data_IF_862484764096
#
_entry.id   IF_862484764096
#
_cell.length_a   1.000
_cell.length_b   1.000
_cell.length_c   1.000
_cell.angle_alpha   90.00
_cell.angle_beta   90.00
_cell.angle_gamma   90.00
#
_symmetry.space_group_name_H-M   'P 1'
#
loop_
_entity.id
_entity.type
_entity.pdbx_description
1 polymer ?
#
# COMPACT_ATOMS: atom_id res chain seq x y z
N UNK A 1 23.70 -2.39 1.95
CA UNK A 1 22.03 -2.63 1.73
C UNK A 1 21.23 -2.66 3.34
N UNK A 2 20.44 -1.88 2.80
CA UNK A 2 19.58 -1.32 4.19
C UNK A 2 18.49 -2.25 4.21
N UNK A 3 18.90 -3.20 4.71
CA UNK A 3 17.91 -4.52 5.25
C UNK A 3 16.42 -3.71 5.54
N UNK A 4 16.17 -2.98 6.35
CA UNK A 4 14.63 -2.17 6.47
C UNK A 4 13.81 -2.03 5.13
N UNK A 5 14.72 -0.67 4.36
CA UNK A 5 14.06 -0.72 2.92
C UNK A 5 13.25 -1.89 2.05
N UNK A 6 14.40 -2.68 1.81
CA UNK A 6 14.62 -3.70 1.22
C UNK A 6 12.98 -4.85 1.80
N UNK A 7 13.08 -5.15 2.63
CA UNK A 7 12.15 -5.96 3.53
C UNK A 7 11.09 -4.80 3.19
N UNK A 8 10.56 -3.77 3.93
CA UNK A 8 9.85 -3.16 2.96
C UNK A 8 8.96 -2.86 1.73
N UNK A 9 10.35 -3.22 1.17
CA UNK A 9 9.73 -3.37 -0.59
C UNK A 9 9.26 -4.93 -0.84
N UNK A 10 9.78 -5.60 -0.08
CA UNK A 10 9.62 -6.97 -0.32
C UNK A 10 8.10 -7.55 -0.02
N UNK A 11 7.58 -6.91 1.07
CA UNK A 11 6.58 -7.14 1.68
C UNK A 11 5.38 -5.84 0.78
N UNK A 12 5.84 -4.99 0.76
CA UNK A 12 4.92 -4.43 -0.22
C UNK A 12 4.86 -4.84 -1.86
N UNK A 13 5.61 -5.42 -2.12
CA UNK A 13 5.34 -6.57 -3.80
C UNK A 13 4.45 -7.38 -3.30
N UNK A 14 4.95 -8.22 -2.14
CA UNK A 14 3.21 -8.91 -1.58
C UNK A 14 1.49 -8.33 -1.38
N UNK A 15 2.19 -7.06 -0.94
CA UNK A 15 0.77 -6.26 -0.50
C UNK A 15 0.48 -5.92 -1.85
N UNK A 16 0.98 -5.26 -2.63
CA UNK A 16 0.63 -5.27 -4.65
C UNK A 16 -0.01 -6.58 -4.97
N UNK A 17 0.41 -7.49 -4.60
CA UNK A 17 0.11 -8.93 -5.95
C UNK A 17 -1.14 -9.15 -4.91
N UNK A 18 -1.23 -9.33 -3.67
CA UNK A 18 -2.77 -9.10 -3.23
C UNK A 18 -3.48 -8.25 -3.33
N UNK A 19 -3.65 -6.95 -3.48
CA UNK A 19 -4.35 -5.75 -3.77
C UNK A 19 -4.65 -6.32 -5.42
N UNK A 20 -3.74 -6.95 -6.15
CA UNK A 20 -4.48 -6.90 -7.44
C UNK A 20 -5.54 -8.05 -7.23
N UNK A 21 -5.10 -9.11 -6.47
CA UNK A 21 -6.00 -10.41 -6.80
C UNK A 21 -7.13 -10.61 -5.81
N UNK A 22 -6.55 -10.87 -4.39
CA UNK A 22 -7.56 -11.11 -3.55
C UNK A 22 -8.47 -9.24 -3.06
N UNK A 23 -8.01 -8.56 -3.88
CA UNK A 23 -8.65 -7.18 -3.50
C UNK A 23 -9.78 -7.11 -4.93
N UNK A 24 -9.46 -7.77 -6.04
CA UNK A 24 -10.67 -7.92 -6.88
C UNK A 24 -11.61 -8.58 -6.64
N UNK A 25 -11.37 -9.97 -5.82
CA UNK A 25 -12.15 -11.29 -5.40
C UNK A 25 -12.91 -11.19 -4.22
N UNK A 26 -12.69 -10.22 -2.99
CA UNK A 26 -13.61 -10.14 -2.03
C UNK A 26 -14.33 -8.72 -2.13
N UNK A 27 -13.57 -7.50 -2.24
CA UNK A 27 -14.36 -6.23 -1.96
C UNK A 27 -14.90 -5.40 -3.56
N UNK A 28 -14.06 -5.64 -4.65
CA UNK A 28 -14.35 -5.38 -5.88
C UNK A 28 -15.39 -6.09 -6.58
N UNK A 29 -15.39 -7.39 -6.77
CA UNK A 29 -16.23 -8.11 -7.27
C UNK A 29 -17.74 -8.41 -6.69
N UNK A 30 -17.97 -7.89 -5.40
CA UNK A 30 -19.46 -7.58 -5.35
C UNK A 30 -19.97 -6.32 -5.48
N UNK A 31 -19.17 -5.31 -5.25
CA UNK A 31 -19.74 -4.22 -5.82
C UNK A 31 -19.62 -3.95 -7.17
N UNK A 32 -18.85 -4.91 -7.91
CA UNK A 32 -19.45 -5.10 -9.41
C UNK A 32 -21.15 -5.37 -9.73
N UNK A 33 -21.17 -5.82 -9.09
CA UNK A 33 -22.86 -6.52 -8.84
C UNK A 33 -23.80 -6.35 -8.03
N UNK A 34 -23.66 -4.82 -7.85
CA UNK A 34 -25.05 -4.07 -6.96
C UNK A 34 -25.71 -3.66 -7.88
N UNK A 35 -25.16 -3.26 -9.50
CA UNK A 35 -25.41 -2.44 -10.29
C UNK A 35 -25.67 -0.84 -10.44
N UNK A 36 -24.19 -0.68 -9.77
CA UNK A 36 -23.91 0.89 -9.75
C UNK A 36 -23.78 1.51 -11.65
N UNK A 37 -23.99 2.33 -11.59
CA UNK A 37 -24.04 3.16 -12.65
C UNK A 37 -22.50 2.93 -13.63
N UNK A 38 -22.85 3.48 -14.93
CA UNK A 38 -21.16 3.39 -15.77
C UNK A 38 -19.95 4.74 -14.85
N UNK A 39 -21.04 5.44 -14.20
CA UNK A 39 -19.78 6.69 -14.43
C UNK A 39 -18.96 6.14 -13.10
N UNK A 40 -19.64 5.52 -12.19
CA UNK A 40 -19.94 5.29 -10.55
C UNK A 40 -18.57 3.99 -10.57
N UNK A 41 -19.25 2.91 -11.76
CA UNK A 41 -18.18 2.09 -11.84
C UNK A 41 -17.09 2.25 -12.12
N UNK A 42 -16.54 3.27 -13.46
CA UNK A 42 -15.23 3.13 -14.25
C UNK A 42 -14.80 4.31 -13.04
N UNK A 43 -15.23 5.31 -12.36
CA UNK A 43 -14.52 5.75 -10.75
C UNK A 43 -14.21 5.12 -9.67
N UNK A 44 -14.82 3.84 -9.76
CA UNK A 44 -13.93 2.41 -8.84
C UNK A 44 -12.88 2.13 -9.16
N UNK A 45 -12.83 1.92 -10.31
CA UNK A 45 -11.96 0.71 -11.04
C UNK A 45 -10.67 1.96 -11.15
N UNK A 46 -11.27 3.42 -11.84
CA UNK A 46 -10.09 3.65 -11.98
C UNK A 46 -9.11 4.24 -10.37
N UNK A 47 -9.82 4.40 -9.20
CA UNK A 47 -9.22 4.77 -7.85
C UNK A 47 -8.41 3.86 -7.50
N UNK A 48 -9.20 2.31 -7.93
CA UNK A 48 -8.57 1.09 -7.63
C UNK A 48 -7.29 0.96 -7.99
N UNK A 49 -7.06 1.13 -9.68
CA UNK A 49 -6.19 1.17 -10.10
C UNK A 49 -4.81 2.37 -9.76
N UNK A 50 -5.31 3.35 -9.47
CA UNK A 50 -4.64 4.45 -8.89
C UNK A 50 -3.71 3.83 -7.96
N UNK A 51 -4.77 3.07 -6.50
CA UNK A 51 -3.90 2.65 -5.38
C UNK A 51 -3.11 1.59 -5.71
N UNK A 52 -3.45 0.72 -6.96
CA UNK A 52 -2.38 -0.52 -7.06
C UNK A 52 -1.28 0.39 -7.57
N UNK A 53 -1.15 0.93 -8.61
CA UNK A 53 -0.05 1.67 -9.29
C UNK A 53 1.06 2.03 -8.39
N UNK A 54 0.80 3.00 -7.34
CA UNK A 54 1.16 3.74 -6.30
C UNK A 54 1.73 2.49 -5.16
N UNK A 55 1.38 1.73 -5.28
CA UNK A 55 1.87 -0.15 -4.42
C UNK A 55 3.33 -0.52 -5.64
N UNK A 56 2.61 -0.27 -6.50
CA UNK A 56 3.59 -1.04 -7.54
C UNK A 56 4.81 -0.38 -7.51
N UNK A 57 4.73 1.24 -7.79
CA UNK A 57 6.02 1.79 -8.01
C UNK A 57 6.65 2.29 -6.59
N UNK A 58 5.74 1.88 -5.94
CA UNK A 58 6.63 2.53 -4.31
C UNK A 58 7.60 1.06 -3.82
N UNK A 59 6.77 -0.58 -4.20
CA UNK A 59 7.75 -1.07 -4.35
C UNK A 59 9.24 -1.73 -4.82
N UNK A 60 8.96 -1.37 -5.90
CA UNK A 60 10.21 -1.03 -6.98
C UNK A 60 11.15 0.11 -6.56
N UNK A 61 10.99 0.95 -5.97
CA UNK A 61 11.38 2.20 -5.54
C UNK A 61 12.23 1.34 -3.96
N UNK A 62 11.84 1.33 -3.10
CA UNK A 62 11.52 0.65 -1.63
C UNK A 62 12.94 -0.77 -2.17
N UNK A 63 12.77 -1.49 -2.77
CA UNK A 63 13.62 -2.72 -3.11
C UNK A 63 14.99 -1.56 -3.55
N UNK A 64 14.51 -0.72 -4.62
CA UNK A 64 15.99 -0.55 -4.74
C UNK A 64 16.68 0.54 -4.35
N UNK A 65 16.53 1.19 -3.25
CA UNK A 65 16.67 2.42 -2.36
C UNK A 65 17.75 1.04 -0.87
N UNK A 66 16.56 0.07 -0.68
CA UNK A 66 17.40 -0.98 -0.11
C UNK A 66 18.53 -1.43 -0.53
N UNK A 67 18.74 -1.72 -1.53
CA UNK A 67 19.73 -2.69 -2.87
C UNK A 67 20.94 -0.93 -2.63
N UNK A 68 20.52 -0.16 -3.06
CA UNK A 68 21.62 0.90 -3.00
C UNK A 68 20.73 2.20 -2.21
N UNK A 69 21.46 2.04 -0.95
CA UNK A 69 21.16 3.15 0.29
C UNK A 69 21.61 4.11 0.17
N UNK A 70 23.33 4.54 -0.54
CA UNK A 70 23.88 5.55 -0.48
C UNK A 70 23.64 6.41 -1.76
N UNK A 71 22.50 6.38 -2.43
CA UNK A 71 22.23 7.13 -3.96
C UNK A 71 21.55 8.21 -3.35
N UNK A 72 21.68 9.41 -3.45
CA UNK A 72 21.36 10.66 -3.58
C UNK A 72 19.54 11.05 -3.67
N UNK A 73 18.78 11.05 -2.62
CA UNK A 73 17.43 11.14 -2.83
C UNK A 73 16.54 9.75 -1.75
N UNK A 74 17.36 8.82 -1.55
CA UNK A 74 17.29 7.17 -0.76
C UNK A 74 16.11 8.17 0.50
N UNK A 75 17.00 8.64 1.52
CA UNK A 75 16.42 9.07 2.70
C UNK A 75 15.06 9.69 2.56
N UNK A 76 14.71 10.62 1.40
CA UNK A 76 13.82 11.43 0.68
C UNK A 76 12.91 10.51 0.52
N UNK A 77 12.89 9.50 -0.84
CA UNK A 77 12.34 8.66 -1.09
C UNK A 77 11.42 7.82 -0.09
N UNK A 78 12.35 7.08 0.79
CA UNK A 78 12.00 6.16 2.13
C UNK A 78 10.76 7.04 3.03
N UNK A 79 11.30 8.40 3.64
CA UNK A 79 9.67 9.17 4.30
C UNK A 79 8.60 9.57 3.20
N UNK A 80 8.92 9.45 1.87
CA UNK A 80 7.89 10.08 1.38
C UNK A 80 7.04 8.73 1.22
N UNK A 81 7.47 7.22 1.04
CA UNK A 81 6.66 6.26 1.25
C UNK A 81 6.20 5.84 2.69
N UNK A 82 7.20 6.25 3.50
CA UNK A 82 7.23 6.11 5.04
C UNK A 82 5.88 6.55 5.51
N UNK A 83 5.85 7.92 5.07
CA UNK A 83 4.62 8.91 5.48
C UNK A 83 3.56 8.34 5.02
N UNK A 84 2.99 8.04 3.48
CA UNK A 84 1.97 7.66 2.95
C UNK A 84 1.26 6.75 3.01
N UNK A 85 2.39 5.42 3.35
CA UNK A 85 1.87 3.82 4.23
C UNK A 85 1.66 4.35 5.34
N UNK A 86 1.77 4.80 6.21
CA UNK A 86 1.49 4.93 7.82
C UNK A 86 0.10 5.90 7.52
N UNK A 87 -0.24 7.30 6.74
CA UNK A 87 -0.98 7.39 6.52
C UNK A 87 -2.62 6.74 5.70
N UNK A 88 -2.11 5.70 4.82
CA UNK A 88 -2.93 4.56 4.31
C UNK A 88 -3.50 3.64 5.36
N UNK A 89 -2.04 2.84 6.59
CA UNK A 89 -2.84 2.43 7.62
C UNK A 89 -4.03 3.00 8.19
N UNK A 90 -3.50 4.39 8.33
CA UNK A 90 -4.33 5.11 9.21
C UNK A 90 -5.70 5.59 9.13
N UNK A 91 -6.09 5.48 7.37
CA UNK A 91 -7.44 5.39 6.95
C UNK A 91 -8.01 4.34 7.14
N UNK A 92 -7.41 3.39 6.82
CA UNK A 92 -8.03 1.97 7.37
C UNK A 92 -8.50 1.29 8.73
N UNK A 93 -7.49 2.09 9.50
CA UNK A 93 -7.89 1.92 10.81
C UNK A 93 -9.04 2.57 11.45
N UNK A 94 -9.26 3.92 11.46
CA UNK A 94 -10.51 5.05 11.47
C UNK A 94 -11.72 4.87 10.60
N UNK A 95 -11.13 4.17 9.70
CA UNK A 95 -12.88 3.55 8.54
C UNK A 95 -13.27 2.34 9.63
N UNK A 96 -12.77 1.33 10.28
CA UNK A 96 -12.62 0.06 10.79
C UNK A 96 -12.85 0.24 12.07
N UNK A 97 -12.69 1.53 12.80
CA UNK A 97 -13.67 1.50 14.38
C UNK A 97 -14.99 1.78 14.20
N UNK A 98 -15.89 1.89 12.57
CA UNK A 98 -17.08 1.49 12.58
C UNK A 98 -17.46 0.03 12.60
N UNK A 99 -16.56 -0.67 12.00
CA UNK A 99 -16.76 -2.13 12.17
C UNK A 99 -16.10 -2.99 12.49
N UNK A 100 -16.01 -4.73 12.58
CA UNK A 100 -15.10 -4.87 13.88
C UNK A 100 -13.59 -5.04 13.13
N UNK A 101 -12.82 -4.73 14.28
CA UNK A 101 -11.95 -4.57 13.91
C UNK A 101 -11.20 -5.07 12.99
N UNK A 102 -11.03 -6.29 12.48
CA UNK A 102 -10.91 -6.90 11.72
C UNK A 102 -11.41 -7.55 10.14
N UNK A 103 -12.47 -6.32 10.09
CA UNK A 103 -13.76 -6.34 8.81
C UNK A 103 -12.57 -5.59 7.88
N UNK A 104 -11.69 -4.90 7.79
CA UNK A 104 -10.56 -4.22 7.15
C UNK A 104 -8.83 -4.56 7.28
N UNK A 105 -8.54 -5.33 7.00
CA UNK A 105 -7.08 -6.04 7.81
C UNK A 105 -6.35 -5.38 7.45
N UNK A 106 -6.39 -4.82 6.22
CA UNK A 106 -4.92 -3.63 4.85
C UNK A 106 -4.12 -3.21 6.22
N UNK A 107 -4.54 -2.79 7.07
CA UNK A 107 -3.52 -1.85 8.08
C UNK A 107 -2.65 -2.68 8.34
N UNK A 108 -2.77 -4.27 8.51
CA UNK A 108 -1.69 -5.39 9.07
C UNK A 108 -0.54 -5.07 8.46
N UNK A 109 -0.71 -4.73 6.95
CA UNK A 109 0.57 -4.50 5.62
C UNK A 109 0.86 -3.71 5.69
N UNK A 110 -0.08 -2.74 5.37
CA UNK A 110 0.62 -1.43 5.18
C UNK A 110 1.48 -0.19 6.35
N UNK A 111 0.69 -0.85 7.68
CA UNK A 111 1.24 -0.45 8.65
C UNK A 111 3.01 -0.19 9.45
N UNK A 112 3.10 -2.18 9.02
CA UNK A 112 4.75 -2.33 8.85
C UNK A 112 5.61 -2.13 7.78
N UNK A 113 5.33 -1.50 6.42
CA UNK A 113 5.73 -0.98 5.43
C UNK A 113 6.22 0.50 5.83
N UNK A 114 5.53 1.12 6.16
CA UNK A 114 5.78 2.68 6.96
C UNK A 114 6.76 2.55 7.99
N UNK A 115 6.64 1.84 8.85
CA UNK A 115 7.66 1.51 10.04
C UNK A 115 8.90 1.62 9.81
N UNK A 116 9.23 0.58 8.82
CA UNK A 116 10.40 0.14 8.26
C UNK A 116 11.10 0.88 7.01
N UNK A 117 10.12 1.53 6.83
CA UNK A 117 10.43 2.79 6.08
C UNK A 117 11.27 4.25 6.61
N UNK A 118 10.95 4.47 7.99
CA UNK A 118 11.28 5.33 8.90
C UNK A 118 12.40 4.83 9.64
N UNK A 119 12.17 3.33 10.11
CA UNK A 119 13.16 2.74 10.96
C UNK A 119 14.63 2.92 10.23
N UNK A 120 14.68 2.25 8.68
CA UNK A 120 15.08 2.34 7.75
C UNK A 120 16.29 4.01 7.60
N UNK A 121 16.32 4.94 7.86
CA UNK A 121 16.57 6.21 7.74
C UNK A 121 17.63 6.57 8.44
N UNK A 122 17.70 5.72 9.83
CA UNK A 122 18.99 6.25 11.07
C UNK A 122 19.55 5.05 10.51
#
# INVERSE_FOLDING_TARGET
MNRFWFTAGIINSIATIMHLILGYADPLLPLTQMGLNDVSMATLFAVWTMATLVMLVSSFNLVYIGIYPHKAGAKELALLWGVLYVAFALVFVIVNVSYAFFSLPQWVLLLPIGILAFYGRK
#
